data_IF_692432008039
#
_entry.id   IF_692432008039
#
_cell.length_a   1.000
_cell.length_b   1.000
_cell.length_c   1.000
_cell.angle_alpha   90.00
_cell.angle_beta   90.00
_cell.angle_gamma   90.00
#
_symmetry.space_group_name_H-M   'P 1'
#
loop_
_entity.id
_entity.type
_entity.pdbx_description
1 polymer ?
#
# COMPACT_ATOMS: atom_id res chain seq x y z
N UNK A 1 -3.50 19.47 -21.60
CA UNK A 1 -3.82 18.35 -21.37
C UNK A 1 -3.41 17.47 -20.46
N UNK A 2 -3.59 16.83 -19.40
CA UNK A 2 -3.04 16.03 -18.16
C UNK A 2 -3.13 14.36 -18.67
N UNK A 3 -3.48 14.67 -20.31
CA UNK A 3 -3.69 13.21 -21.09
C UNK A 3 -2.19 12.51 -21.35
N UNK A 4 -1.17 13.26 -21.18
CA UNK A 4 -0.08 13.02 -21.59
C UNK A 4 0.83 12.42 -20.24
N UNK A 5 0.02 13.04 -19.13
CA UNK A 5 1.01 12.49 -17.57
C UNK A 5 0.78 11.19 -17.59
N UNK A 6 1.82 10.02 -17.52
CA UNK A 6 1.22 8.86 -16.71
C UNK A 6 1.49 8.90 -14.80
N UNK A 7 -0.15 9.34 -14.81
CA UNK A 7 -0.38 9.62 -13.42
C UNK A 7 -1.00 8.13 -13.10
N UNK A 8 -0.35 7.61 -11.58
CA UNK A 8 -0.75 6.40 -10.77
C UNK A 8 -1.26 6.76 -9.39
N UNK A 9 -2.02 6.27 -9.26
CA UNK A 9 -2.72 6.20 -7.67
C UNK A 9 -1.77 5.72 -6.66
N UNK A 10 -1.37 6.27 -5.86
CA UNK A 10 -0.82 5.42 -4.02
C UNK A 10 -1.74 5.75 -3.04
N UNK A 11 -1.95 4.01 -2.84
CA UNK A 11 -2.49 3.81 -1.75
C UNK A 11 -1.21 3.87 -0.28
N UNK A 12 -1.09 4.53 0.71
CA UNK A 12 -0.25 4.32 1.79
C UNK A 12 -1.39 4.55 3.04
N UNK A 13 -0.61 3.13 3.91
CA UNK A 13 -1.23 2.75 5.28
C UNK A 13 -0.25 2.60 6.25
N UNK A 14 -0.36 3.47 7.38
CA UNK A 14 0.51 3.19 8.40
C UNK A 14 -0.03 2.45 9.48
N UNK A 15 0.08 1.98 10.38
CA UNK A 15 -0.08 1.04 11.57
C UNK A 15 0.82 1.16 12.49
N UNK A 16 0.11 1.42 13.76
CA UNK A 16 0.97 1.32 15.05
C UNK A 16 1.38 -0.48 15.27
N UNK A 17 2.32 -0.81 14.96
CA UNK A 17 2.52 -1.87 15.38
C UNK A 17 4.38 -2.28 14.74
N UNK A 18 4.69 -3.35 15.24
CA UNK A 18 5.82 -3.73 13.99
C UNK A 18 5.23 -5.20 12.66
N UNK A 19 5.83 -4.88 12.16
CA UNK A 19 5.05 -5.59 10.49
C UNK A 19 5.23 -7.10 11.30
N UNK A 20 4.17 -8.08 10.52
CA UNK A 20 3.98 -8.87 10.72
C UNK A 20 4.20 -9.62 9.24
N UNK A 21 4.70 -11.42 9.55
CA UNK A 21 4.43 -12.02 8.34
C UNK A 21 3.46 -12.41 7.48
N UNK A 22 2.01 -12.43 8.19
CA UNK A 22 0.96 -12.66 7.37
C UNK A 22 0.54 -10.86 6.68
N UNK A 23 1.06 -9.86 6.97
CA UNK A 23 0.75 -8.39 6.62
C UNK A 23 0.75 -8.52 4.84
N UNK A 24 1.80 -8.48 4.21
CA UNK A 24 1.89 -8.93 2.71
C UNK A 24 0.81 -9.55 2.42
N UNK A 25 0.05 -10.56 2.75
CA UNK A 25 -0.66 -11.66 2.54
C UNK A 25 -2.07 -10.89 1.89
N UNK A 26 -2.66 -10.07 3.26
CA UNK A 26 -3.87 -9.45 3.59
C UNK A 26 -3.48 -8.31 2.37
N UNK A 27 -2.79 -7.35 2.16
CA UNK A 27 -1.92 -6.83 1.12
C UNK A 27 -2.40 -6.98 0.01
N UNK A 28 -2.05 -8.21 -0.34
CA UNK A 28 -2.25 -8.73 -1.34
C UNK A 28 -3.79 -9.24 -1.44
N UNK A 29 -4.34 -9.59 -0.88
CA UNK A 29 -5.64 -10.04 -0.94
C UNK A 29 -6.66 -8.75 -1.18
N UNK A 30 -6.50 -7.91 -0.26
CA UNK A 30 -6.98 -6.12 -0.53
C UNK A 30 -6.54 -5.70 -2.06
N UNK A 31 -5.42 -5.78 -2.47
CA UNK A 31 -5.08 -5.61 -3.81
C UNK A 31 -5.76 -6.20 -4.98
N UNK A 32 -6.05 -7.70 -4.70
CA UNK A 32 -6.83 -8.40 -5.83
C UNK A 32 -8.34 -8.18 -5.53
N UNK A 33 -9.03 -7.53 -4.93
CA UNK A 33 -10.30 -7.11 -4.20
C UNK A 33 -10.71 -6.42 -5.47
N UNK A 34 -9.43 -4.97 -5.16
CA UNK A 34 -9.76 -3.57 -5.55
C UNK A 34 -9.75 -3.82 -7.31
N UNK A 35 -9.02 -4.67 -8.04
CA UNK A 35 -8.83 -5.11 -8.84
C UNK A 35 -9.92 -5.92 -9.70
N UNK A 36 -10.46 -7.44 -9.03
CA UNK A 36 -11.73 -7.73 -9.03
C UNK A 36 -12.98 -6.83 -9.45
N UNK A 37 -12.79 -5.53 -8.50
CA UNK A 37 -14.37 -5.17 -8.60
C UNK A 37 -14.30 -3.76 -9.44
N UNK A 38 -13.17 -3.90 -10.12
CA UNK A 38 -12.76 -2.43 -11.34
C UNK A 38 -12.55 -1.43 -10.28
N UNK A 39 -12.15 -1.45 -9.22
CA UNK A 39 -12.48 -0.16 -8.62
C UNK A 39 -11.02 0.48 -8.67
N UNK A 40 -9.42 -0.19 -9.10
CA UNK A 40 -8.34 0.53 -8.96
C UNK A 40 -7.75 -1.01 -9.93
N UNK A 41 -7.15 -0.85 -11.19
CA UNK A 41 -6.52 -1.97 -11.67
C UNK A 41 -4.95 -1.51 -11.66
N UNK A 42 -4.64 -0.23 -11.67
CA UNK A 42 -2.87 -0.08 -11.91
C UNK A 42 -2.61 0.99 -10.52
N UNK A 43 -1.58 0.82 -9.74
CA UNK A 43 -1.53 1.59 -8.66
C UNK A 43 -0.47 0.95 -7.98
N UNK A 44 -0.02 2.15 -7.11
CA UNK A 44 1.02 1.83 -5.97
C UNK A 44 0.58 1.43 -4.51
N UNK A 45 1.08 0.65 -3.43
CA UNK A 45 0.99 0.86 -2.66
C UNK A 45 2.30 0.57 -1.32
N UNK A 46 1.93 1.02 -0.31
CA UNK A 46 2.92 1.46 0.59
C UNK A 46 2.83 1.48 1.93
N UNK A 47 3.19 0.55 2.90
CA UNK A 47 3.04 0.51 4.11
C UNK A 47 3.80 0.47 5.30
N UNK A 48 3.58 1.50 5.76
CA UNK A 48 4.61 1.68 7.00
C UNK A 48 4.23 1.12 8.49
N UNK A 49 5.23 1.14 9.18
CA UNK A 49 4.78 0.58 10.67
C UNK A 49 5.62 1.86 11.74
N UNK A 50 5.01 2.12 12.42
CA UNK A 50 5.33 2.54 13.36
C UNK A 50 5.10 2.62 15.10
N UNK A 51 6.10 3.12 15.77
CA UNK A 51 5.66 3.12 17.38
C UNK A 51 4.74 3.82 17.78
N UNK A 52 4.01 3.48 19.49
CA UNK A 52 2.96 5.05 19.64
C UNK A 52 3.28 6.22 19.51
N UNK A 53 4.85 6.86 19.61
CA UNK A 53 5.40 8.16 19.67
C UNK A 53 5.44 8.43 17.73
N UNK A 54 4.95 7.53 16.83
CA UNK A 54 5.05 7.45 15.40
C UNK A 54 7.32 7.67 15.00
N UNK A 55 7.93 6.92 15.59
CA UNK A 55 8.91 6.14 15.27
C UNK A 55 8.48 5.34 14.55
N UNK A 56 9.68 5.20 13.14
CA UNK A 56 9.40 4.54 12.13
C UNK A 56 9.95 3.07 12.46
N UNK A 57 9.44 1.88 12.92
CA UNK A 57 9.48 0.73 13.20
C UNK A 57 10.23 -0.59 12.20
N UNK A 58 10.42 -0.06 10.84
CA UNK A 58 10.31 -0.49 9.99
C UNK A 58 10.67 0.17 8.77
N UNK A 59 11.25 -0.78 7.46
CA UNK A 59 11.88 0.07 6.02
C UNK A 59 10.15 -0.31 5.43
N UNK A 60 9.86 1.31 4.42
CA UNK A 60 8.44 1.66 3.80
C UNK A 60 8.64 0.13 2.83
N UNK A 61 7.46 -0.98 3.53
CA UNK A 61 7.49 -2.16 2.04
C UNK A 61 6.55 -1.42 1.26
N UNK A 62 6.50 -1.50 -0.14
CA UNK A 62 5.99 -1.15 -1.18
C UNK A 62 5.63 -2.28 -2.20
N UNK A 63 5.01 -1.85 -3.15
CA UNK A 63 3.99 -2.82 -3.96
C UNK A 63 3.22 -2.00 -5.37
N UNK A 64 4.20 -2.04 -6.53
CA UNK A 64 3.64 -1.66 -7.95
C UNK A 64 2.76 -2.64 -8.68
N UNK A 65 1.32 -2.34 -8.70
CA UNK A 65 0.26 -3.34 -9.42
C UNK A 65 -0.79 -2.89 -10.66
#
# INVERSE_FOLDING_TARGET
SYKEFDVAPIIRITVTRKKRENDEKIINEFIAFLKSEDKLQHGSFAMSYIDEKGVILDDEWNKNF
#
